data_IF_000515472245
#
_entry.id   IF_000515472245
#
_cell.length_a   1.000
_cell.length_b   1.000
_cell.length_c   1.000
_cell.angle_alpha   90.00
_cell.angle_beta   90.00
_cell.angle_gamma   90.00
#
_symmetry.space_group_name_H-M   'P 1'
#
loop_
_entity.id
_entity.type
_entity.pdbx_description
1 polymer ?
#
# COMPACT_ATOMS: atom_id res chain seq x y z
N UNK A 1 4.63 2.53 15.38
CA UNK A 1 4.62 0.95 15.19
C UNK A 1 5.06 0.76 13.92
N UNK A 2 5.32 -0.74 13.14
CA UNK A 2 5.89 -0.35 11.85
C UNK A 2 4.21 -0.82 10.50
N UNK A 3 3.14 -0.21 11.10
CA UNK A 3 2.06 0.22 9.97
C UNK A 3 2.17 1.38 9.21
N UNK A 4 2.69 1.13 8.02
CA UNK A 4 2.52 2.04 6.72
C UNK A 4 1.25 1.94 5.51
N UNK A 5 0.44 1.51 5.70
CA UNK A 5 -0.90 1.67 5.18
C UNK A 5 -2.10 1.52 6.34
N UNK A 6 -3.28 2.05 5.89
CA UNK A 6 -4.42 1.46 6.57
C UNK A 6 -5.51 1.56 5.67
N UNK A 7 -6.78 0.77 5.72
CA UNK A 7 -7.80 1.40 4.84
C UNK A 7 -8.94 2.14 5.61
N UNK A 8 -9.15 3.53 5.17
CA UNK A 8 -9.39 4.41 5.05
C UNK A 8 -11.03 4.37 5.69
N UNK A 9 -11.95 4.13 4.44
CA UNK A 9 -13.39 4.00 4.96
C UNK A 9 -13.79 2.43 4.71
N UNK A 10 -13.62 1.45 4.33
CA UNK A 10 -13.84 0.36 4.45
C UNK A 10 -12.88 -0.65 4.23
N UNK A 11 -13.06 -1.93 5.30
CA UNK A 11 -11.79 -2.53 5.93
C UNK A 11 -12.52 -3.83 5.02
N UNK A 12 -11.88 -4.58 3.93
CA UNK A 12 -12.71 -5.38 3.06
C UNK A 12 -12.59 -6.95 3.60
N UNK A 13 -11.77 -7.06 4.39
CA UNK A 13 -10.91 -8.15 5.31
C UNK A 13 -10.86 -8.35 6.18
N UNK A 14 -11.49 -7.63 7.27
CA UNK A 14 -11.77 -7.25 8.52
C UNK A 14 -10.61 -7.07 9.55
N UNK A 15 -9.30 -6.77 8.93
CA UNK A 15 -7.67 -6.77 9.61
C UNK A 15 -7.85 -5.78 10.76
N UNK A 16 -7.52 -6.03 11.80
CA UNK A 16 -7.79 -5.50 12.89
C UNK A 16 -6.71 -4.10 12.62
N UNK A 17 -7.23 -2.89 13.09
CA UNK A 17 -7.06 -1.12 12.96
C UNK A 17 -6.96 -0.96 11.80
N UNK A 18 -7.93 -2.01 10.84
CA UNK A 18 -7.60 -1.76 9.26
C UNK A 18 -6.00 -1.59 8.62
N UNK A 19 -5.53 -2.28 9.23
CA UNK A 19 -3.85 -2.34 8.78
C UNK A 19 -4.46 -3.19 7.41
N UNK A 20 -3.37 -2.30 6.49
CA UNK A 20 -3.68 -3.02 4.86
C UNK A 20 -1.77 -2.57 4.42
N UNK A 21 -1.15 -2.54 5.15
CA UNK A 21 0.21 -3.01 5.21
C UNK A 21 1.14 -2.76 6.17
N UNK A 22 2.70 -3.24 6.41
CA UNK A 22 3.48 -3.34 7.49
C UNK A 22 4.49 -3.33 6.86
N UNK A 23 5.42 -2.58 7.59
CA UNK A 23 7.24 -3.00 6.81
C UNK A 23 7.90 -3.32 8.05
N UNK A 24 9.02 -3.80 7.73
CA UNK A 24 10.63 -4.52 9.47
C UNK A 24 10.45 -3.45 9.44
N UNK A 25 11.45 -3.99 10.45
CA UNK A 25 12.32 -2.98 11.35
C UNK A 25 13.40 -1.83 10.93
N UNK A 26 14.20 -2.49 9.54
CA UNK A 26 14.34 -1.98 9.26
C UNK A 26 14.53 -1.10 7.54
N UNK A 27 13.19 -1.30 7.25
CA UNK A 27 12.47 -0.33 6.42
C UNK A 27 12.95 -1.23 5.08
N UNK A 28 13.65 -1.74 4.61
CA UNK A 28 13.63 -2.22 3.10
C UNK A 28 12.61 -3.61 2.89
N UNK A 29 11.87 -4.21 3.72
CA UNK A 29 10.95 -4.84 3.29
C UNK A 29 9.56 -4.62 4.04
N UNK A 30 8.92 -4.65 2.76
CA UNK A 30 7.16 -4.20 2.76
C UNK A 30 6.33 -4.66 2.02
N UNK A 31 5.30 -5.82 3.25
CA UNK A 31 4.06 -6.43 2.80
C UNK A 31 2.78 -5.63 2.75
N UNK A 32 2.36 -5.48 1.82
CA UNK A 32 0.90 -4.87 1.75
C UNK A 32 -0.23 -5.82 1.27
N UNK A 33 -1.13 -5.81 1.60
CA UNK A 33 -2.73 -6.29 0.84
C UNK A 33 -3.24 -5.72 -0.23
N UNK A 34 -3.15 -4.05 -0.50
CA UNK A 34 -3.82 -3.09 -1.42
C UNK A 34 -2.86 -4.30 -2.95
N UNK A 35 -2.85 -3.54 -4.28
CA UNK A 35 -2.02 -3.88 -5.46
C UNK A 35 -2.09 -2.82 -6.21
N UNK A 36 -0.98 -1.96 -5.59
CA UNK A 36 -0.73 -0.79 -6.17
C UNK A 36 -0.06 -0.78 -7.78
N UNK A 37 0.60 -1.76 -8.35
CA UNK A 37 1.16 -2.38 -9.25
C UNK A 37 -0.30 -2.26 -10.01
N UNK A 38 -1.77 -2.42 -10.25
CA UNK A 38 -2.89 -2.33 -10.93
C UNK A 38 -3.28 -1.06 -11.35
N UNK A 39 -2.76 0.04 -10.06
CA UNK A 39 -3.47 1.41 -9.87
C UNK A 39 -1.85 2.42 -10.76
N UNK A 40 -1.77 1.93 -11.95
CA UNK A 40 -0.44 2.99 -12.21
C UNK A 40 -1.01 3.52 -13.51
N UNK A 41 -1.61 3.01 -14.42
CA UNK A 41 -2.44 4.03 -15.36
C UNK A 41 -4.17 4.07 -15.01
N UNK A 42 -4.20 5.50 -15.66
CA UNK A 42 -5.60 6.14 -15.29
C UNK A 42 -6.95 5.23 -16.35
N UNK A 43 -6.10 4.37 -17.48
CA UNK A 43 -6.98 3.55 -17.73
C UNK A 43 -7.70 2.44 -17.20
N UNK A 44 -6.71 1.96 -15.87
CA UNK A 44 -7.13 0.71 -15.44
C UNK A 44 -7.70 1.29 -13.91
N UNK A 45 -7.97 2.55 -14.02
CA UNK A 45 -9.34 3.57 -12.85
C UNK A 45 -8.22 4.07 -12.03
N UNK A 46 -7.38 4.45 -12.14
CA UNK A 46 -6.13 5.04 -11.29
C UNK A 46 -4.76 5.41 -12.00
N UNK A 47 -3.38 6.18 -11.42
CA UNK A 47 -2.61 6.31 -11.13
C UNK A 47 -1.70 6.15 -10.17
N UNK A 48 -2.16 6.22 -8.89
CA UNK A 48 -1.55 6.69 -7.40
C UNK A 48 -0.70 5.99 -6.94
N UNK A 49 -1.36 4.46 -7.94
CA UNK A 49 0.18 3.81 -7.50
C UNK A 49 1.39 3.12 -7.99
N UNK A 50 1.35 4.41 -8.31
CA UNK A 50 3.27 4.55 -9.34
C UNK A 50 3.80 5.59 -8.60
N UNK A 51 3.42 6.28 -7.74
CA UNK A 51 4.36 7.17 -6.38
C UNK A 51 4.75 5.93 -5.07
N UNK A 52 4.51 5.05 -5.26
CA UNK A 52 5.02 4.09 -4.15
C UNK A 52 6.73 3.63 -5.08
N UNK A 53 6.09 2.96 -6.22
CA UNK A 53 7.54 2.43 -7.05
C UNK A 53 8.31 3.88 -7.31
N UNK A 54 8.24 4.86 -7.47
CA UNK A 54 8.84 5.89 -7.43
C UNK A 54 10.05 6.25 -6.05
N UNK A 55 9.28 6.18 -5.29
CA UNK A 55 9.71 6.19 -3.92
C UNK A 55 10.72 5.41 -3.92
N UNK A 56 11.41 4.13 -4.68
CA UNK A 56 12.12 3.20 -4.41
C UNK A 56 13.38 3.87 -5.33
N UNK A 57 13.24 4.50 -6.45
CA UNK A 57 14.43 4.94 -6.93
C UNK A 57 15.10 6.22 -6.90
N UNK A 58 14.62 7.06 -5.50
CA UNK A 58 14.72 7.66 -4.94
C UNK A 58 15.83 7.36 -3.81
#
# INVERSE_FOLDING_TARGET
NQIVLKYEYENPNGSIDSIAGIINKKGNVMGMMPHPERAVEDILGSSDGINLFLSFLK
#
